data_IF_302479159288
#
_entry.id   IF_302479159288
#
_cell.length_a   1.000
_cell.length_b   1.000
_cell.length_c   1.000
_cell.angle_alpha   90.00
_cell.angle_beta   90.00
_cell.angle_gamma   90.00
#
_symmetry.space_group_name_H-M   'P 1'
#
loop_
_entity.id
_entity.type
_entity.pdbx_description
1 polymer ?
#
# COMPACT_ATOMS: atom_id res chain seq x y z
N UNK A 1 -11.31 -6.68 20.70
CA UNK A 1 -9.97 -7.05 21.25
C UNK A 1 -8.86 -6.16 21.58
N UNK A 2 -8.95 -5.58 22.92
CA UNK A 2 -7.86 -4.64 23.22
C UNK A 2 -6.58 -5.22 23.92
N UNK A 3 -5.87 -4.45 22.60
CA UNK A 3 -4.17 -5.26 23.01
C UNK A 3 -3.53 -3.73 23.87
N UNK A 4 -2.40 -4.26 24.23
CA UNK A 4 -1.77 -3.47 25.57
C UNK A 4 -1.10 -2.69 23.97
N UNK A 5 -0.83 -0.66 24.33
CA UNK A 5 -0.61 -0.23 23.75
C UNK A 5 0.79 0.49 24.24
N UNK A 6 1.96 0.07 23.54
CA UNK A 6 3.25 0.51 24.45
C UNK A 6 3.38 2.08 24.43
N UNK A 7 3.12 2.70 23.68
CA UNK A 7 3.29 4.21 23.42
C UNK A 7 2.27 4.92 24.47
N UNK A 8 1.17 4.13 24.60
CA UNK A 8 0.02 5.34 25.61
C UNK A 8 -0.25 4.31 26.78
N UNK A 9 0.62 3.62 27.00
CA UNK A 9 0.98 2.82 28.19
C UNK A 9 -0.60 2.03 29.16
N UNK A 10 -1.33 1.60 28.06
CA UNK A 10 -2.80 1.17 28.29
C UNK A 10 -3.47 -0.46 27.50
N UNK A 11 -4.33 -0.74 27.45
CA UNK A 11 -5.01 -1.51 26.65
C UNK A 11 -6.34 -0.83 25.49
N UNK A 12 -6.20 -0.93 24.49
CA UNK A 12 -7.01 -0.34 23.36
C UNK A 12 -7.00 -0.72 22.55
N UNK A 13 -7.56 -0.36 21.48
CA UNK A 13 -7.50 -0.47 20.15
C UNK A 13 -8.09 0.92 19.25
N UNK A 14 -7.77 0.59 17.36
CA UNK A 14 -7.34 2.02 16.84
C UNK A 14 -8.88 2.10 15.96
N UNK A 15 -9.54 2.56 16.11
CA UNK A 15 -10.85 3.54 15.53
C UNK A 15 -10.20 3.58 14.03
N UNK A 16 -10.51 3.08 13.32
CA UNK A 16 -9.74 3.16 11.29
C UNK A 16 -11.31 3.58 11.05
N UNK A 17 -11.30 5.23 10.56
CA UNK A 17 -12.51 5.91 10.12
C UNK A 17 -11.99 6.13 8.56
N UNK A 18 -12.76 5.53 7.60
CA UNK A 18 -12.54 6.45 6.17
C UNK A 18 -13.80 7.49 5.58
N UNK A 19 -13.58 8.82 5.26
CA UNK A 19 -14.46 9.99 5.28
C UNK A 19 -13.79 10.43 4.48
N UNK A 20 -15.46 10.40 3.24
CA UNK A 20 -15.71 11.43 1.89
C UNK A 20 -14.76 12.54 2.02
N UNK A 21 -14.58 13.37 1.15
CA UNK A 21 -14.39 15.05 1.10
C UNK A 21 -15.54 15.75 1.28
N UNK A 22 -16.87 14.90 1.02
CA UNK A 22 -18.40 15.52 2.02
C UNK A 22 -18.24 15.36 3.49
N UNK A 23 -17.44 15.06 4.28
CA UNK A 23 -17.05 14.34 5.37
C UNK A 23 -18.63 13.75 6.04
N UNK A 24 -18.22 12.62 5.17
CA UNK A 24 -19.42 11.70 5.28
C UNK A 24 -18.50 10.56 5.81
N UNK A 25 -18.82 9.93 6.95
CA UNK A 25 -17.62 8.80 7.45
C UNK A 25 -18.40 7.41 6.40
N UNK A 26 -17.68 7.02 5.29
CA UNK A 26 -18.29 5.62 4.50
C UNK A 26 -18.03 4.21 5.28
N UNK A 27 -16.73 4.25 6.54
CA UNK A 27 -16.71 3.14 6.87
C UNK A 27 -16.08 3.28 7.98
N UNK A 28 -16.05 2.26 8.84
CA UNK A 28 -15.46 2.48 10.44
C UNK A 28 -15.04 0.94 10.47
N UNK A 29 -13.80 1.22 11.03
CA UNK A 29 -12.94 0.01 11.85
C UNK A 29 -12.57 -0.46 13.03
N UNK A 30 -12.17 -1.08 13.65
CA UNK A 30 -12.12 -1.22 14.93
C UNK A 30 -10.82 -2.56 14.81
N UNK A 31 -9.27 -1.95 15.08
CA UNK A 31 -8.37 -3.08 14.74
C UNK A 31 -7.45 -2.96 16.29
N UNK A 32 -6.88 -4.22 16.47
CA UNK A 32 -5.74 -4.28 17.56
C UNK A 32 -4.60 -3.29 17.39
N UNK A 33 -4.17 -2.54 18.72
CA UNK A 33 -2.86 -2.01 18.50
C UNK A 33 -1.44 -2.71 17.77
N UNK A 34 -1.48 -3.64 17.32
CA UNK A 34 -0.69 -4.48 17.07
C UNK A 34 -0.76 -4.94 15.81
N UNK A 35 -1.80 -3.84 15.19
CA UNK A 35 -1.89 -4.33 13.65
C UNK A 35 -1.78 -3.64 12.90
N UNK A 36 -1.29 -4.27 11.69
CA UNK A 36 -0.22 -3.13 10.62
C UNK A 36 -1.56 -2.76 10.14
N UNK A 37 -1.55 -1.48 10.32
CA UNK A 37 -3.08 -0.17 9.87
C UNK A 37 -2.90 -0.46 8.16
N UNK A 38 -1.84 -0.22 7.77
CA UNK A 38 -1.69 0.16 5.91
C UNK A 38 -2.53 -1.20 5.21
N UNK A 39 -2.48 -2.35 5.79
CA UNK A 39 -3.47 -3.58 5.56
C UNK A 39 -4.90 -3.15 5.29
N UNK A 40 -5.68 -2.27 5.81
CA UNK A 40 -7.35 -1.86 5.99
C UNK A 40 -7.07 -0.50 5.60
N UNK A 41 -6.61 0.13 4.98
CA UNK A 41 -6.32 1.19 4.45
C UNK A 41 -7.54 0.97 2.88
N UNK A 42 -6.98 0.26 2.60
CA UNK A 42 -7.81 -0.59 1.14
C UNK A 42 -9.10 -1.53 1.55
N UNK A 43 -8.90 -1.80 2.56
CA UNK A 43 -9.90 -2.91 2.61
C UNK A 43 -11.62 -2.37 3.22
N UNK A 44 -11.29 -0.82 3.93
CA UNK A 44 -12.72 0.37 3.76
C UNK A 44 -12.94 0.82 2.22
N UNK A 45 -12.15 0.57 1.43
CA UNK A 45 -12.45 1.52 0.35
C UNK A 45 -13.31 0.19 -1.02
N UNK A 46 -12.82 -1.21 -0.57
CA UNK A 46 -13.79 -2.34 -1.18
C UNK A 46 -14.73 -2.41 -0.53
N UNK A 47 -14.98 -2.30 0.69
CA UNK A 47 -16.29 -2.98 1.63
C UNK A 47 -17.23 -1.73 1.36
N UNK A 48 -16.86 -0.44 0.87
CA UNK A 48 -17.97 0.50 0.61
C UNK A 48 -18.90 0.31 -0.53
N UNK A 49 -20.37 0.30 0.05
CA UNK A 49 -21.82 -0.24 -0.64
C UNK A 49 -22.37 1.27 -0.53
N UNK A 50 -21.58 2.41 -0.55
CA UNK A 50 -22.49 3.81 -0.56
C UNK A 50 -22.60 4.18 -1.58
N UNK A 51 -23.47 5.15 -2.51
CA UNK A 51 -23.45 5.80 -3.77
C UNK A 51 -22.28 6.17 -3.99
N UNK A 52 -21.53 6.88 -3.29
CA UNK A 52 -20.17 7.52 -3.03
C UNK A 52 -18.97 6.47 -3.38
N UNK A 53 -18.26 6.20 -4.65
CA UNK A 53 -17.37 5.82 -4.90
C UNK A 53 -15.93 6.80 -5.04
N UNK A 54 -15.30 6.52 -4.26
CA UNK A 54 -14.04 7.35 -4.32
C UNK A 54 -13.27 6.45 -5.07
N UNK A 55 -12.42 6.59 -5.88
CA UNK A 55 -11.19 6.29 -6.95
C UNK A 55 -9.93 6.92 -6.40
N UNK A 56 -10.06 7.45 -5.22
CA UNK A 56 -8.45 8.43 -4.79
C UNK A 56 -8.66 8.40 -3.21
N UNK A 57 -7.71 7.85 -2.39
CA UNK A 57 -7.26 7.33 -1.21
C UNK A 57 -6.65 8.38 -0.55
N UNK A 58 -6.82 9.16 0.29
CA UNK A 58 -6.01 9.81 1.00
C UNK A 58 -5.61 8.65 2.73
N UNK A 59 -4.40 8.76 2.89
CA UNK A 59 -4.02 7.83 3.77
C UNK A 59 -2.76 8.55 4.61
N UNK A 60 -2.59 7.86 6.01
CA UNK A 60 -1.74 8.91 6.97
C UNK A 60 -0.20 8.27 6.12
N UNK A 61 0.98 7.79 7.18
CA UNK A 61 2.27 7.67 6.72
C UNK A 61 2.70 6.41 6.62
N UNK A 62 1.37 5.20 7.32
CA UNK A 62 1.19 4.00 7.09
C UNK A 62 1.04 3.85 5.61
N UNK A 63 0.50 4.24 4.83
CA UNK A 63 0.13 4.19 3.71
C UNK A 63 1.39 4.40 2.31
N UNK A 64 2.25 4.94 3.23
CA UNK A 64 3.76 4.74 2.02
C UNK A 64 4.44 3.55 2.19
N UNK A 65 4.03 2.35 2.21
CA UNK A 65 5.09 0.71 2.02
C UNK A 65 3.90 0.67 0.39
N UNK A 66 5.53 0.26 0.16
CA UNK A 66 5.54 -0.17 -1.42
C UNK A 66 4.96 -1.01 -1.87
N UNK A 67 4.18 -2.78 -1.11
CA UNK A 67 3.73 -3.26 -0.95
C UNK A 67 2.00 -2.48 -1.33
N UNK A 68 1.77 -1.46 -0.49
CA UNK A 68 0.30 -0.82 -0.49
C UNK A 68 0.03 -0.36 -1.55
N UNK A 69 1.10 0.89 -2.10
CA UNK A 69 1.33 1.38 -3.28
C UNK A 69 1.22 0.29 -4.29
N UNK A 70 1.62 -0.83 -4.23
CA UNK A 70 1.59 -1.78 -5.72
C UNK A 70 0.41 -2.44 -5.77
N UNK A 71 -0.27 -2.72 -4.48
CA UNK A 71 -1.65 -3.10 -4.54
C UNK A 71 -2.71 -2.52 -5.02
N UNK A 72 -2.59 -1.12 -4.59
CA UNK A 72 -3.42 -0.16 -4.38
C UNK A 72 -3.50 0.16 -6.06
N UNK A 73 -2.57 0.55 -7.09
CA UNK A 73 -2.58 0.26 -7.95
C UNK A 73 -3.15 -0.15 -9.32
N UNK A 74 -3.02 -1.78 -8.65
CA UNK A 74 -3.23 -2.86 -9.32
C UNK A 74 -4.82 -2.90 -9.44
N UNK A 75 -5.64 -2.44 -7.60
CA UNK A 75 -7.33 -2.40 -7.58
C UNK A 75 -7.57 -1.23 -8.67
N UNK A 76 -6.81 -0.43 -9.29
CA UNK A 76 -7.68 0.91 -9.83
C UNK A 76 -7.48 2.20 -8.87
N UNK A 77 -6.83 1.79 -8.04
CA UNK A 77 -6.93 2.95 -6.45
C UNK A 77 -5.81 3.54 -7.07
N UNK A 78 -5.83 5.51 -6.89
CA UNK A 78 -5.06 6.54 -6.91
C UNK A 78 -4.58 6.43 -5.01
N UNK A 79 -3.73 5.87 -4.98
CA UNK A 79 -3.35 5.98 -3.07
C UNK A 79 -2.49 7.07 -2.81
N UNK A 80 -2.90 8.17 -2.11
CA UNK A 80 -2.00 9.45 -1.81
C UNK A 80 -1.72 9.13 -0.06
N UNK A 81 -0.94 8.93 -0.18
CA UNK A 81 -0.70 8.61 1.68
C UNK A 81 0.40 9.86 1.61
N UNK A 82 0.12 10.48 3.38
CA UNK A 82 1.19 11.42 3.73
C UNK A 82 2.78 10.84 3.55
N UNK A 83 3.81 11.22 3.66
CA UNK A 83 5.17 10.91 3.24
C UNK A 83 5.77 11.57 4.37
N UNK A 84 6.83 10.91 5.43
CA UNK A 84 7.10 10.84 6.30
C UNK A 84 8.79 10.94 5.80
N UNK A 85 9.64 11.43 6.47
CA UNK A 85 11.22 11.28 6.29
C UNK A 85 11.72 11.10 4.98
N UNK A 86 11.02 12.28 4.55
CA UNK A 86 11.75 12.94 2.70
C UNK A 86 12.92 12.99 2.65
N UNK A 87 13.76 12.97 3.94
CA UNK A 87 15.67 12.97 3.72
C UNK A 87 15.71 11.35 3.36
N UNK A 88 14.98 10.40 3.79
CA UNK A 88 15.33 8.71 3.98
C UNK A 88 14.20 8.15 2.40
N UNK A 89 13.80 8.94 1.55
CA UNK A 89 13.15 8.41 0.48
C UNK A 89 13.98 8.09 -0.85
N UNK A 90 14.08 6.86 -1.35
CA UNK A 90 14.57 6.66 -2.64
C UNK A 90 13.71 6.66 -3.66
N UNK A 91 14.39 7.28 -4.48
CA UNK A 91 13.95 7.14 -5.92
C UNK A 91 14.09 5.93 -7.03
N UNK A 92 13.16 4.81 -7.24
CA UNK A 92 13.71 3.74 -7.95
C UNK A 92 14.01 4.04 -10.11
N UNK A 93 15.09 4.06 -10.58
CA UNK A 93 15.26 3.96 -11.46
C UNK A 93 14.88 3.09 -12.70
N UNK A 94 13.80 3.60 -13.99
CA UNK A 94 12.91 2.55 -13.95
C UNK A 94 14.05 1.41 -15.36
N UNK A 95 15.39 1.99 -15.45
CA UNK A 95 16.37 1.71 -16.15
C UNK A 95 17.97 1.66 -15.84
N UNK A 96 18.96 0.81 -15.59
CA UNK A 96 20.55 0.86 -14.85
C UNK A 96 20.70 2.38 -15.52
N UNK A 97 20.55 2.07 -17.21
CA UNK A 97 21.55 2.87 -17.86
C UNK A 97 20.77 4.23 -18.25
N UNK A 98 19.26 4.44 -17.87
CA UNK A 98 19.19 5.89 -17.80
C UNK A 98 19.49 7.32 -16.63
N UNK A 99 19.96 8.29 -17.04
CA UNK A 99 20.68 9.45 -16.31
C UNK A 99 19.91 10.33 -16.04
N UNK A 100 19.45 11.28 -15.23
CA UNK A 100 18.91 12.25 -14.79
C UNK A 100 19.83 13.79 -15.31
N UNK A 101 19.68 14.71 -15.52
CA UNK A 101 20.72 15.81 -15.85
C UNK A 101 20.71 16.59 -14.38
N UNK A 102 18.92 16.84 -13.78
CA UNK A 102 19.44 17.26 -12.42
C UNK A 102 18.97 16.68 -10.91
N UNK A 103 18.43 15.58 -11.29
CA UNK A 103 17.60 14.58 -10.18
C UNK A 103 18.57 13.38 -10.35
N UNK A 104 19.67 12.39 -10.70
CA UNK A 104 19.96 11.39 -10.72
C UNK A 104 20.18 11.43 -9.33
N UNK A 105 20.86 12.20 -8.31
CA UNK A 105 21.39 11.74 -6.77
C UNK A 105 20.21 10.86 -6.58
N UNK A 106 19.30 11.42 -6.64
CA UNK A 106 17.83 11.23 -6.10
C UNK A 106 17.87 9.36 -6.19
N UNK A 107 17.78 8.92 -7.49
CA UNK A 107 17.94 7.66 -7.97
C UNK A 107 19.56 6.64 -7.09
N UNK A 108 18.80 5.74 -5.76
CA UNK A 108 19.82 5.00 -5.69
C UNK A 108 19.70 3.66 -6.14
N UNK A 109 18.57 2.83 -6.48
CA UNK A 109 18.45 1.73 -7.14
C UNK A 109 17.41 1.60 -8.52
N UNK A 110 17.80 0.82 -9.11
CA UNK A 110 16.97 0.26 -10.25
C UNK A 110 15.82 -0.90 -9.71
N UNK A 111 14.57 -0.76 -10.97
CA UNK A 111 13.37 -1.58 -10.28
C UNK A 111 14.12 -2.62 -11.47
N UNK A 112 13.59 -3.78 -10.47
CA UNK A 112 13.67 -5.24 -11.23
C UNK A 112 12.71 -5.88 -11.96
N UNK A 113 12.05 -5.24 -13.10
CA UNK A 113 11.13 -5.58 -14.23
C UNK A 113 11.09 -6.85 -14.56
N UNK A 114 12.05 -7.77 -14.45
CA UNK A 114 12.01 -9.39 -14.79
C UNK A 114 11.28 -9.85 -13.70
N UNK A 115 11.16 -9.41 -12.71
CA UNK A 115 10.75 -10.08 -11.03
C UNK A 115 8.99 -10.09 -11.51
N UNK A 116 8.62 -8.43 -12.10
CA UNK A 116 7.61 -8.20 -12.22
C UNK A 116 6.77 -8.97 -13.10
N UNK A 117 7.45 -9.19 -14.69
CA UNK A 117 7.17 -9.55 -15.87
C UNK A 117 7.01 -11.23 -15.21
N UNK A 118 7.98 -11.80 -14.68
CA UNK A 118 7.79 -13.11 -14.16
C UNK A 118 6.73 -13.54 -13.52
N UNK A 119 6.21 -13.24 -12.56
CA UNK A 119 4.81 -12.91 -11.52
C UNK A 119 3.63 -12.19 -11.98
N UNK A 120 3.44 -11.74 -13.23
CA UNK A 120 2.46 -10.88 -13.48
C UNK A 120 1.44 -11.30 -13.54
N UNK A 121 1.31 -12.82 -13.84
CA UNK A 121 -0.18 -13.60 -13.71
C UNK A 121 -0.30 -13.79 -12.14
N UNK A 122 0.71 -14.05 -11.36
CA UNK A 122 -0.28 -14.21 -9.85
C UNK A 122 -0.32 -13.27 -9.23
N UNK A 123 0.45 -11.93 -9.72
CA UNK A 123 -0.45 -10.32 -9.23
C UNK A 123 -1.71 -10.44 -9.60
N UNK A 124 -2.15 -10.82 -11.14
CA UNK A 124 -3.25 -10.58 -11.23
C UNK A 124 -4.21 -11.44 -10.97
N UNK A 125 -3.92 -12.71 -10.84
CA UNK A 125 -4.87 -13.38 -9.90
C UNK A 125 -5.36 -13.08 -8.28
N UNK A 126 -4.34 -12.38 -7.85
CA UNK A 126 -3.94 -11.98 -6.46
C UNK A 126 -5.47 -10.88 -6.53
N UNK A 127 -5.42 -10.01 -7.67
CA UNK A 127 -6.27 -9.06 -7.92
C UNK A 127 -8.01 -9.57 -8.34
N UNK A 128 -7.98 -10.45 -8.90
CA UNK A 128 -9.08 -11.23 -9.09
C UNK A 128 -9.81 -11.74 -7.83
N UNK A 129 -9.05 -12.33 -7.06
CA UNK A 129 -9.41 -13.04 -5.99
C UNK A 129 -9.88 -12.10 -4.70
N UNK A 130 -9.31 -10.73 -4.86
CA UNK A 130 -9.58 -9.93 -4.28
C UNK A 130 -11.08 -9.24 -4.70
N UNK A 131 -10.94 -8.59 -6.00
CA UNK A 131 -12.47 -8.21 -7.00
C UNK A 131 -13.54 -9.41 -6.63
N UNK A 132 -12.93 -10.21 -6.19
CA UNK A 132 -14.33 -11.46 -6.44
C UNK A 132 -14.61 -11.67 -5.28
N UNK A 133 -14.32 -11.22 -3.89
CA UNK A 133 -14.76 -10.74 -2.33
C UNK A 133 -13.76 -12.34 -1.72
N UNK A 134 -13.30 -13.01 -2.36
CA UNK A 134 -12.51 -13.89 -1.82
C UNK A 134 -11.04 -14.00 -0.97
N UNK A 135 -10.84 -12.73 -1.23
CA UNK A 135 -9.40 -12.58 -0.09
C UNK A 135 -9.93 -11.04 0.31
N UNK A 136 -9.57 -10.41 1.70
CA UNK A 136 -9.26 -9.41 1.82
C UNK A 136 -8.31 -8.51 1.74
N UNK A 137 -7.37 -7.41 1.03
CA UNK A 137 -6.00 -7.30 1.54
C UNK A 137 -5.56 -7.02 2.13
N UNK A 138 -6.10 -6.54 3.67
CA UNK A 138 -5.19 -6.72 4.85
C UNK A 138 -4.73 -8.04 4.70
N UNK A 139 -5.59 -9.05 4.52
CA UNK A 139 -5.16 -10.28 4.65
C UNK A 139 -4.36 -11.08 4.06
N UNK A 140 -4.50 -10.90 2.88
CA UNK A 140 -3.02 -10.84 1.43
C UNK A 140 -2.10 -10.18 2.24
N UNK A 141 -1.92 -8.78 2.18
CA UNK A 141 -0.69 -8.09 3.16
C UNK A 141 0.03 -8.38 3.95
N UNK A 142 -0.80 -8.73 4.99
CA UNK A 142 -0.15 -9.69 6.26
C UNK A 142 0.50 -11.44 6.10
N UNK A 143 -0.16 -11.82 5.46
CA UNK A 143 0.54 -13.49 4.84
C UNK A 143 1.83 -12.74 3.99
N UNK A 144 2.03 -11.77 3.02
CA UNK A 144 2.61 -11.51 2.17
C UNK A 144 4.04 -11.09 3.44
N UNK A 145 3.55 -10.06 4.30
CA UNK A 145 4.56 -9.78 4.98
C UNK A 145 5.29 -10.63 6.00
N UNK A 146 4.31 -11.74 6.58
CA UNK A 146 5.00 -13.26 7.45
C UNK A 146 6.14 -13.69 6.81
N UNK A 147 6.00 -13.85 5.56
CA UNK A 147 6.86 -14.48 4.76
C UNK A 147 7.58 -13.67 3.43
N UNK A 148 8.48 -12.83 4.02
CA UNK A 148 8.86 -11.61 2.93
C UNK A 148 10.03 -11.96 2.62
N UNK A 149 10.48 -12.79 3.66
CA UNK A 149 12.24 -13.51 2.68
C UNK A 149 12.21 -14.41 1.99
N UNK A 150 11.48 -14.99 1.41
CA UNK A 150 10.92 -16.66 0.86
C UNK A 150 10.08 -15.85 -0.05
N UNK A 151 9.07 -14.98 0.00
CA UNK A 151 7.77 -14.67 -1.03
C UNK A 151 8.33 -14.12 -2.24
N UNK A 152 8.42 -14.30 -2.88
CA UNK A 152 8.74 -13.56 -4.48
C UNK A 152 7.37 -12.57 -4.79
N UNK A 153 6.26 -13.68 -4.38
CA UNK A 153 5.13 -12.76 -4.54
C UNK A 153 5.00 -11.15 -3.98
N UNK A 154 5.85 -11.52 -2.96
CA UNK A 154 5.51 -10.35 -2.13
C UNK A 154 6.90 -9.40 -2.41
N UNK A 155 7.81 -9.73 -3.01
CA UNK A 155 8.61 -8.84 -4.13
C UNK A 155 8.22 -8.25 -5.20
N UNK A 156 7.67 -9.05 -5.71
CA UNK A 156 6.81 -8.44 -6.91
C UNK A 156 6.47 -7.41 -6.64
N UNK A 157 5.11 -7.48 -5.90
CA UNK A 157 4.41 -6.65 -5.53
C UNK A 157 4.85 -5.21 -4.96
N UNK A 158 6.17 -5.30 -4.34
CA UNK A 158 7.63 -4.76 -4.15
C UNK A 158 7.75 -3.78 -4.76
N UNK A 159 8.45 -4.58 -5.84
CA UNK A 159 8.94 -3.31 -6.98
C UNK A 159 8.05 -2.87 -7.82
N UNK A 160 6.92 -3.39 -7.91
CA UNK A 160 5.64 -2.63 -8.71
C UNK A 160 5.50 -1.29 -7.80
N UNK A 161 5.34 -1.24 -6.57
CA UNK A 161 5.26 -0.73 -5.52
C UNK A 161 6.67 0.46 -5.66
N UNK A 162 7.46 0.25 -6.05
CA UNK A 162 8.61 0.61 -5.78
C UNK A 162 8.13 2.50 -7.16
N UNK A 163 7.82 1.21 -8.51
CA UNK A 163 7.69 1.99 -9.54
C UNK A 163 6.75 3.09 -9.01
N UNK A 164 5.43 2.72 -8.83
CA UNK A 164 4.12 3.62 -8.53
C UNK A 164 4.55 4.63 -7.56
N UNK A 165 5.13 4.47 -6.09
CA UNK A 165 5.68 5.42 -5.21
C UNK A 165 6.57 6.25 -5.75
N UNK A 166 7.66 6.17 -6.58
CA UNK A 166 8.29 7.26 -7.66
C UNK A 166 7.33 7.77 -8.82
N UNK A 167 6.83 7.49 -9.11
CA UNK A 167 5.59 8.06 -10.22
C UNK A 167 4.70 9.24 -9.01
N UNK A 168 4.53 8.54 -7.73
CA UNK A 168 3.80 9.45 -6.70
C UNK A 168 4.98 10.73 -6.06
N UNK A 169 6.31 10.69 -6.02
CA UNK A 169 6.82 11.29 -5.41
C UNK A 169 7.42 12.09 -6.51
N UNK A 170 6.95 11.93 -7.84
CA UNK A 170 7.54 12.97 -9.00
C UNK A 170 6.42 13.96 -9.43
N UNK A 171 5.28 14.00 -8.84
CA UNK A 171 4.31 14.60 -9.26
C UNK A 171 4.20 15.76 -8.16
#
# INVERSE_FOLDING_TARGET
>A
MAEYHIRYGGYGGIAYHHVSDLYVALFSHFISCGTWEAGYIIDGLLKNKSEIQSDTLHGDTQGQSTTVFGLSYLLGINLMPRIRNIKDLVFYRPDKKKKYKHIDSLFKESVDWELIETHWQDLMQVVLSIKAGKILPSTLLRKLGNYSRRNRLYFAFRELGRVIRTIFLLK
#
